data_IF_564824332261
#
_entry.id   IF_564824332261
#
_cell.length_a   1.000
_cell.length_b   1.000
_cell.length_c   1.000
_cell.angle_alpha   90.00
_cell.angle_beta   90.00
_cell.angle_gamma   90.00
#
_symmetry.space_group_name_H-M   'P 1'
#
loop_
_entity.id
_entity.type
_entity.pdbx_description
1 polymer ?
#
# COMPACT_ATOMS: atom_id res chain seq x y z
N UNK A 1 10.86 4.14 -14.85
CA UNK A 1 10.48 4.65 -13.71
C UNK A 1 11.18 4.50 -12.16
N UNK A 2 10.98 3.02 -12.28
CA UNK A 2 11.98 2.94 -10.97
C UNK A 2 13.65 3.42 -11.18
N UNK A 3 14.26 3.04 -12.05
CA UNK A 3 15.42 3.08 -12.01
C UNK A 3 15.77 4.75 -12.41
N UNK A 4 15.19 5.26 -12.61
CA UNK A 4 15.40 6.87 -13.17
C UNK A 4 14.88 7.39 -11.53
N UNK A 5 13.99 6.82 -9.99
CA UNK A 5 14.10 7.55 -9.14
C UNK A 5 14.99 6.95 -8.16
N UNK A 6 15.19 5.88 -8.93
CA UNK A 6 16.94 5.28 -7.97
C UNK A 6 18.33 6.22 -8.36
N UNK A 7 18.12 6.56 -9.84
CA UNK A 7 19.37 7.56 -10.31
C UNK A 7 19.18 8.96 -9.70
N UNK A 8 17.91 9.25 -9.56
CA UNK A 8 17.75 10.86 -8.69
C UNK A 8 18.12 10.43 -7.48
N UNK A 9 18.30 9.69 -6.66
CA UNK A 9 19.13 9.42 -5.03
C UNK A 9 17.43 9.48 -4.49
N UNK A 10 16.47 8.70 -4.93
CA UNK A 10 15.24 8.68 -4.09
C UNK A 10 15.60 7.13 -3.64
N UNK A 11 15.05 6.83 -2.25
CA UNK A 11 14.85 5.55 -1.34
C UNK A 11 13.50 4.97 -2.53
N UNK A 12 14.37 3.98 -2.92
CA UNK A 12 12.96 2.90 -3.75
C UNK A 12 12.34 1.88 -2.35
N UNK A 13 11.16 1.57 -2.30
CA UNK A 13 10.63 0.49 -1.73
C UNK A 13 9.79 -0.14 -3.26
N UNK A 14 9.36 -1.25 -2.92
CA UNK A 14 8.53 -2.25 -4.54
C UNK A 14 8.04 -3.00 -3.56
N UNK A 15 6.34 -3.53 -3.93
CA UNK A 15 5.33 -3.58 -3.78
C UNK A 15 4.56 -4.69 -4.78
N UNK A 16 4.80 -5.95 -4.60
CA UNK A 16 4.50 -6.88 -5.95
C UNK A 16 3.84 -8.05 -5.67
N UNK A 17 2.94 -8.83 -7.11
CA UNK A 17 2.65 -10.14 -6.54
C UNK A 17 3.15 -10.77 -7.28
N UNK A 18 4.26 -10.38 -7.89
CA UNK A 18 5.15 -11.20 -9.47
C UNK A 18 4.25 -11.51 -10.00
N UNK A 19 3.03 -11.33 -10.44
CA UNK A 19 2.32 -11.50 -11.75
C UNK A 19 2.73 -10.80 -12.55
N UNK A 20 2.96 -11.08 -14.02
CA UNK A 20 3.54 -10.80 -15.16
C UNK A 20 5.18 -10.23 -15.18
N UNK A 21 5.67 -10.76 -14.01
CA UNK A 21 7.15 -10.53 -13.53
C UNK A 21 8.01 -11.30 -14.34
N UNK A 22 9.03 -11.36 -15.00
CA UNK A 22 9.72 -12.14 -15.50
C UNK A 22 11.43 -11.99 -15.53
N UNK A 23 12.40 -12.82 -15.66
CA UNK A 23 13.45 -13.40 -15.16
C UNK A 23 14.37 -11.82 -15.49
N UNK A 24 14.31 -11.01 -16.67
CA UNK A 24 14.77 -9.66 -16.99
C UNK A 24 14.24 -8.74 -15.53
N UNK A 25 13.44 -8.92 -15.83
CA UNK A 25 12.90 -7.13 -14.40
C UNK A 25 13.45 -7.88 -13.02
N UNK A 26 13.59 -9.09 -12.59
CA UNK A 26 14.51 -9.73 -11.60
C UNK A 26 16.04 -9.32 -11.20
N UNK A 27 16.64 -9.39 -12.63
CA UNK A 27 17.94 -8.81 -13.16
C UNK A 27 18.44 -7.94 -12.72
N UNK A 28 17.31 -6.75 -13.29
CA UNK A 28 17.12 -5.23 -13.39
C UNK A 28 17.10 -4.84 -11.81
N UNK A 29 16.00 -5.51 -10.94
CA UNK A 29 15.65 -4.84 -9.60
C UNK A 29 16.61 -5.29 -8.56
N UNK A 30 17.75 -6.40 -9.09
CA UNK A 30 19.30 -7.04 -8.53
C UNK A 30 20.24 -5.61 -8.65
N UNK A 31 19.58 -5.37 -9.81
CA UNK A 31 20.81 -3.99 -9.79
C UNK A 31 20.55 -2.75 -9.08
N UNK A 32 19.21 -2.61 -8.48
CA UNK A 32 19.02 -1.95 -7.81
C UNK A 32 19.33 -2.32 -6.12
N UNK A 33 19.57 -0.31 -5.25
CA UNK A 33 19.99 -1.04 -3.95
C UNK A 33 18.77 -0.16 -3.65
N UNK A 34 17.87 -1.93 -2.80
CA UNK A 34 16.54 -1.19 -2.32
C UNK A 34 16.51 -1.21 -1.13
N UNK A 35 15.51 -0.19 -0.69
CA UNK A 35 15.55 0.16 0.84
C UNK A 35 14.35 -1.49 1.25
N UNK A 36 13.26 -2.20 0.75
CA UNK A 36 12.49 -2.68 0.85
C UNK A 36 11.85 -3.73 -0.03
N UNK A 37 11.56 -4.95 -0.22
CA UNK A 37 11.13 -5.47 -1.46
C UNK A 37 9.93 -6.18 -0.97
N UNK A 38 8.78 -6.00 -1.06
CA UNK A 38 7.83 -6.87 -0.19
C UNK A 38 7.17 -7.88 -1.51
N UNK A 39 6.69 -8.50 -1.13
CA UNK A 39 6.04 -9.84 -2.32
C UNK A 39 5.06 -10.42 -1.48
N UNK A 40 3.90 -9.63 -2.16
CA UNK A 40 2.60 -10.37 -1.94
C UNK A 40 1.92 -11.46 -2.40
N UNK A 41 2.45 -12.78 -1.60
CA UNK A 41 2.57 -14.21 -2.11
C UNK A 41 0.86 -14.61 -2.30
N UNK A 42 0.88 -15.81 -2.86
CA UNK A 42 -1.00 -15.92 -3.42
C UNK A 42 -1.12 -17.16 -1.82
N UNK A 43 -2.47 -16.49 -1.44
CA UNK A 43 -2.53 -17.38 -0.26
C UNK A 43 -3.49 -19.15 -1.16
N UNK A 44 -4.03 -19.83 -0.34
CA UNK A 44 -4.53 -20.63 -0.54
C UNK A 44 -6.12 -20.63 -1.58
N UNK A 45 -6.80 -19.23 -1.55
CA UNK A 45 -7.43 -19.09 -2.74
C UNK A 45 -8.71 -19.03 -1.38
N UNK A 46 -8.57 -18.54 0.02
CA UNK A 46 -9.32 -17.73 0.76
C UNK A 46 -9.30 -16.06 0.82
N UNK A 47 -8.63 -15.34 -0.10
CA UNK A 47 -8.84 -13.78 -0.46
C UNK A 47 -7.49 -13.69 -1.86
N UNK A 48 -7.18 -14.25 -2.24
CA UNK A 48 -6.23 -13.99 -3.22
C UNK A 48 -6.65 -15.08 -4.30
N UNK A 49 -6.80 -15.04 -5.85
CA UNK A 49 -6.78 -16.22 -6.91
C UNK A 49 -5.51 -17.27 -6.99
N UNK A 50 -6.04 -18.52 -6.05
CA UNK A 50 -5.02 -19.03 -6.48
C UNK A 50 -4.11 -19.89 -7.49
N UNK A 51 -5.56 -19.41 -8.59
CA UNK A 51 -5.38 -20.51 -9.78
C UNK A 51 -3.90 -19.46 -10.54
N UNK A 52 -3.51 -18.49 -10.13
CA UNK A 52 -2.19 -17.92 -10.41
C UNK A 52 -1.10 -18.21 -10.31
N UNK A 53 -1.53 -19.70 -8.86
CA UNK A 53 -0.23 -20.20 -8.94
C UNK A 53 0.54 -21.34 -9.68
N UNK A 54 0.75 -20.88 -10.75
CA UNK A 54 1.19 -22.07 -11.90
C UNK A 54 3.28 -22.62 -12.08
N UNK A 55 3.51 -23.07 -12.54
CA UNK A 55 4.95 -23.17 -12.96
C UNK A 55 5.71 -22.44 -12.72
N UNK A 56 5.37 -21.20 -13.91
CA UNK A 56 6.28 -19.89 -13.91
C UNK A 56 6.17 -18.87 -12.51
N UNK A 57 5.38 -19.38 -11.35
CA UNK A 57 5.23 -18.55 -10.58
C UNK A 57 5.98 -18.97 -9.65
N UNK A 58 6.12 -20.18 -9.48
CA UNK A 58 6.50 -21.12 -8.38
C UNK A 58 8.10 -20.94 -8.90
N UNK A 59 8.67 -21.28 -9.61
CA UNK A 59 10.13 -20.22 -10.24
C UNK A 59 10.58 -19.13 -10.26
N UNK A 60 9.90 -18.06 -10.88
CA UNK A 60 10.30 -16.66 -9.84
C UNK A 60 10.01 -16.70 -8.51
N UNK A 61 9.56 -17.40 -7.76
CA UNK A 61 9.41 -17.36 -5.71
C UNK A 61 10.54 -18.06 -5.67
N UNK A 62 11.28 -18.82 -6.47
CA UNK A 62 12.38 -20.06 -5.89
C UNK A 62 13.47 -18.92 -6.22
N UNK A 63 13.39 -18.36 -7.45
CA UNK A 63 14.67 -17.72 -7.85
C UNK A 63 14.89 -16.15 -7.13
N UNK A 64 13.37 -15.70 -6.27
CA UNK A 64 13.92 -14.72 -5.52
C UNK A 64 14.43 -14.55 -4.63
N UNK A 65 13.71 -15.90 -4.01
CA UNK A 65 14.56 -16.64 -1.94
C UNK A 65 15.87 -16.82 -2.59
N UNK A 66 16.46 -17.51 -3.29
CA UNK A 66 18.13 -17.77 -4.42
C UNK A 66 18.74 -16.41 -4.26
N UNK A 67 17.97 -15.27 -4.84
CA UNK A 67 18.79 -13.84 -5.18
C UNK A 67 18.78 -13.05 -3.95
N UNK A 68 18.66 -13.92 -2.90
CA UNK A 68 18.76 -12.84 -1.35
C UNK A 68 18.86 -11.67 -1.33
N UNK A 69 17.95 -10.62 -1.92
CA UNK A 69 17.30 -9.76 -1.80
C UNK A 69 17.69 -8.95 -0.46
N UNK A 70 18.45 -8.06 -0.48
CA UNK A 70 18.50 -7.28 1.11
C UNK A 70 16.89 -6.52 1.09
N UNK A 71 16.47 -6.71 2.97
CA UNK A 71 15.29 -6.71 3.01
C UNK A 71 13.78 -6.92 2.43
N UNK A 72 13.89 -8.46 1.85
CA UNK A 72 13.16 -8.96 1.02
C UNK A 72 11.87 -9.46 1.96
N UNK A 73 10.66 -9.50 1.92
CA UNK A 73 9.59 -9.54 2.84
C UNK A 73 8.25 -10.50 2.06
N UNK A 74 8.01 -11.51 2.49
CA UNK A 74 7.34 -12.31 1.65
C UNK A 74 5.99 -12.23 2.43
N UNK A 75 4.61 -11.59 2.12
CA UNK A 75 3.39 -11.40 2.57
C UNK A 75 2.18 -12.35 1.90
N UNK A 76 1.46 -13.09 2.94
CA UNK A 76 0.56 -13.47 2.85
C UNK A 76 -0.60 -12.86 3.04
N UNK A 77 -2.19 -12.69 3.34
CA UNK A 77 -3.49 -12.43 3.30
C UNK A 77 -4.20 -13.94 4.59
N UNK A 78 -3.98 -14.64 3.27
CA UNK A 78 -3.92 -16.18 4.73
C UNK A 78 -2.93 -17.37 4.47
N UNK A 79 -3.17 -18.26 4.73
CA UNK A 79 -2.56 -19.13 4.33
C UNK A 79 -1.57 -18.93 3.20
N UNK A 80 -0.06 -19.62 2.92
CA UNK A 80 0.30 -19.46 1.67
C UNK A 80 0.02 -20.52 0.66
N UNK A 81 -0.20 -20.91 -0.55
CA UNK A 81 -0.85 -21.63 -1.74
C UNK A 81 0.22 -22.55 -0.91
N UNK A 82 -0.10 -24.04 -1.02
CA UNK A 82 0.49 -25.20 -1.03
C UNK A 82 1.93 -25.18 -1.63
N UNK A 83 1.70 -24.90 -2.78
CA UNK A 83 2.45 -25.04 -4.00
C UNK A 83 3.92 -24.06 -3.49
N UNK A 84 4.38 -23.18 -3.03
CA UNK A 84 5.32 -22.26 -2.15
C UNK A 84 5.49 -22.20 -0.90
N UNK A 85 4.16 -23.14 -0.34
CA UNK A 85 4.69 -22.79 1.22
C UNK A 85 6.40 -22.85 1.63
N UNK A 86 6.57 -24.20 0.99
CA UNK A 86 7.69 -24.85 1.78
C UNK A 86 9.07 -24.29 0.68
N UNK A 87 8.91 -23.13 -0.02
CA UNK A 87 9.56 -22.61 -0.95
C UNK A 87 10.07 -21.18 0.15
N UNK A 88 9.32 -20.62 0.71
CA UNK A 88 9.67 -19.27 1.27
C UNK A 88 9.78 -19.55 2.99
N UNK A 89 11.40 -19.06 3.37
CA UNK A 89 11.42 -19.11 4.53
C UNK A 89 10.60 -18.46 5.53
N UNK A 90 10.21 -19.32 6.37
CA UNK A 90 9.80 -18.93 7.71
C UNK A 90 9.64 -17.56 8.29
N UNK A 91 11.16 -17.32 8.52
CA UNK A 91 11.53 -15.91 8.93
C UNK A 91 11.08 -14.43 8.15
N UNK A 92 10.87 -15.23 6.87
CA UNK A 92 11.08 -14.19 5.63
C UNK A 92 8.96 -13.55 5.83
N UNK A 93 8.53 -15.07 6.19
CA UNK A 93 7.15 -14.99 6.22
C UNK A 93 6.24 -13.89 7.07
N UNK A 94 5.79 -13.22 6.52
CA UNK A 94 4.48 -12.07 7.43
C UNK A 94 2.92 -12.49 6.60
N UNK A 95 2.42 -12.92 7.76
CA UNK A 95 1.05 -13.15 7.54
C UNK A 95 0.16 -11.92 8.26
N UNK A 96 -0.47 -10.92 7.19
CA UNK A 96 -0.77 -9.48 6.85
C UNK A 96 -2.13 -9.60 7.43
N UNK A 97 -2.42 -9.65 9.10
CA UNK A 97 -3.05 -9.55 9.63
C UNK A 97 -3.23 -7.90 10.69
N UNK A 98 -4.20 -7.28 11.40
CA UNK A 98 -5.71 -7.32 10.42
C UNK A 98 -5.25 -6.74 9.32
N UNK A 99 -6.31 -7.14 8.26
CA UNK A 99 -6.44 -6.50 7.16
C UNK A 99 -7.44 -4.94 7.12
N UNK A 100 -6.82 -3.86 6.11
CA UNK A 100 -7.33 -3.08 6.25
C UNK A 100 -8.98 -3.21 5.63
N UNK A 101 -9.78 -2.11 6.22
CA UNK A 101 -11.18 -2.07 5.34
C UNK A 101 -10.86 -0.96 3.86
N UNK A 102 -9.45 -0.36 4.27
CA UNK A 102 -9.16 0.95 3.12
C UNK A 102 -10.51 2.09 2.96
N UNK A 103 -10.55 2.14 4.38
CA UNK A 103 -11.69 3.21 4.77
C UNK A 103 -12.96 2.77 4.18
N UNK A 104 -13.26 1.76 4.56
CA UNK A 104 -14.78 1.38 4.12
C UNK A 104 -15.15 1.05 2.59
N UNK A 105 -14.08 0.51 2.01
CA UNK A 105 -14.06 0.22 0.54
C UNK A 105 -14.06 -1.45 0.43
N UNK A 106 -13.78 -2.02 1.03
CA UNK A 106 -13.57 -3.13 1.01
C UNK A 106 -14.62 -4.28 1.25
N UNK A 107 -15.04 -5.03 0.70
CA UNK A 107 -16.15 -5.48 1.62
C UNK A 107 -16.01 -6.23 3.10
N UNK A 108 -17.29 -5.78 3.39
CA UNK A 108 -17.64 -6.03 5.04
C UNK A 108 -17.71 -7.34 5.56
N UNK A 109 -17.82 -8.15 4.79
CA UNK A 109 -17.83 -9.56 4.91
C UNK A 109 -16.25 -10.15 4.78
N UNK A 110 -15.58 -9.20 4.22
CA UNK A 110 -14.21 -9.85 4.12
C UNK A 110 -12.99 -8.90 5.22
N UNK A 111 -13.25 -7.31 5.68
CA UNK A 111 -12.87 -7.14 6.97
C UNK A 111 -14.28 -6.10 7.38
N UNK A 112 -14.76 -6.30 8.93
CA UNK A 112 -15.23 -5.44 9.19
C UNK A 112 -15.05 -4.17 9.48
N UNK A 113 -16.22 -3.35 8.89
CA UNK A 113 -15.98 -2.10 9.16
C UNK A 113 -15.92 -1.12 10.30
N UNK A 114 -14.76 -0.48 11.31
CA UNK A 114 -14.91 -0.21 12.19
C UNK A 114 -16.33 1.24 12.30
N UNK A 115 -16.17 1.62 13.77
CA UNK A 115 -17.57 2.35 13.72
C UNK A 115 -16.63 3.49 13.23
N UNK A 116 -17.47 5.08 12.63
CA UNK A 116 -16.93 5.70 12.24
C UNK A 116 -16.55 6.95 13.74
N UNK A 117 -15.30 7.18 13.54
CA UNK A 117 -14.86 8.82 14.59
C UNK A 117 -15.47 9.88 14.89
N UNK A 118 -16.21 10.16 15.55
CA UNK A 118 -16.89 11.80 15.55
C UNK A 118 -16.09 12.67 16.84
N UNK A 119 -16.10 13.58 16.29
CA UNK A 119 -15.31 14.95 16.44
C UNK A 119 -13.90 14.94 16.07
N UNK A 120 -12.84 15.48 16.41
CA UNK A 120 -11.66 15.69 16.33
C UNK A 120 -10.93 13.88 16.28
N UNK A 121 -9.71 14.14 15.08
CA UNK A 121 -9.36 13.08 15.00
C UNK A 121 -7.85 13.35 14.35
N UNK A 122 -6.48 12.86 14.67
CA UNK A 122 -5.32 12.15 14.08
C UNK A 122 -5.35 11.29 13.20
N UNK A 123 -4.30 10.64 12.27
CA UNK A 123 -3.64 10.11 11.65
C UNK A 123 -2.47 9.33 12.39
N UNK A 124 -2.38 8.48 12.68
CA UNK A 124 -1.27 7.87 14.18
C UNK A 124 0.34 8.28 13.22
N UNK A 125 -0.04 7.48 11.58
CA UNK A 125 0.97 7.44 10.68
C UNK A 125 1.28 8.85 9.82
N UNK A 126 0.60 9.67 10.03
CA UNK A 126 0.66 11.38 9.36
C UNK A 126 0.94 11.10 8.02
N UNK A 127 -0.24 10.27 7.82
CA UNK A 127 -0.67 9.56 5.93
C UNK A 127 -1.34 10.61 5.22
N UNK A 128 -1.57 11.72 5.76
CA UNK A 128 -2.29 13.30 5.20
C UNK A 128 -0.92 13.81 4.72
N UNK A 129 0.29 13.53 4.46
CA UNK A 129 2.00 14.12 4.05
C UNK A 129 2.19 12.66 3.18
N UNK A 130 1.79 11.68 3.09
CA UNK A 130 2.40 10.37 1.96
C UNK A 130 0.83 10.26 1.35
N UNK A 131 1.05 11.25 -0.18
CA UNK A 131 0.04 11.05 -0.98
C UNK A 131 0.70 10.18 -2.02
N UNK A 132 -0.79 9.44 -2.47
CA UNK A 132 -0.52 8.98 -3.97
C UNK A 132 -0.86 9.67 -5.18
N UNK A 133 0.34 9.57 -6.04
CA UNK A 133 0.31 10.16 -7.18
C UNK A 133 -0.36 8.88 -8.45
N UNK A 134 -1.46 8.54 -8.77
CA UNK A 134 -2.15 8.36 -10.18
C UNK A 134 -1.61 7.91 -11.28
N UNK A 135 -1.86 7.24 -12.17
CA UNK A 135 -1.28 7.19 -13.75
C UNK A 135 -1.86 8.49 -14.31
N UNK A 136 -3.07 9.23 -14.09
CA UNK A 136 -3.19 10.31 -14.92
C UNK A 136 -3.09 11.59 -14.22
N UNK A 137 -2.02 11.55 -13.59
CA UNK A 137 -1.70 12.63 -12.55
C UNK A 137 -2.56 12.82 -11.11
N UNK A 138 -3.37 12.76 -11.45
CA UNK A 138 -4.00 12.91 -10.03
C UNK A 138 -3.54 12.57 -8.53
N UNK A 139 -3.61 13.58 -7.51
CA UNK A 139 -2.50 13.08 -6.44
C UNK A 139 -3.83 12.92 -5.27
N UNK A 140 -3.94 11.99 -4.60
CA UNK A 140 -5.38 11.27 -3.42
C UNK A 140 -4.49 11.39 -2.26
N UNK A 141 -5.28 11.95 -1.22
CA UNK A 141 -4.90 12.21 0.40
C UNK A 141 -3.96 11.03 0.56
N UNK A 142 -4.00 9.94 0.76
CA UNK A 142 -3.22 8.85 0.78
C UNK A 142 -3.56 7.06 0.37
N UNK A 143 -3.02 6.43 0.28
CA UNK A 143 -3.32 5.04 0.06
C UNK A 143 -4.63 4.30 0.26
N UNK A 144 -5.34 4.80 1.75
CA UNK A 144 -6.75 4.84 2.32
C UNK A 144 -7.46 5.30 0.99
N UNK A 145 -7.51 6.09 0.75
CA UNK A 145 -8.78 6.68 -0.45
C UNK A 145 -8.38 6.01 -2.06
N UNK A 146 -8.91 5.31 -1.78
CA UNK A 146 -9.00 4.22 -3.04
C UNK A 146 -10.17 4.53 -3.67
N UNK A 147 -11.13 4.77 -3.36
CA UNK A 147 -12.00 5.66 -3.62
C UNK A 147 -12.28 6.99 -4.60
N UNK A 148 -11.18 6.96 -4.19
CA UNK A 148 -10.51 9.07 -4.75
C UNK A 148 -11.26 9.94 -4.61
N UNK A 149 -12.13 10.14 -2.45
CA UNK A 149 -13.01 10.82 -2.60
C UNK A 149 -12.32 12.22 -2.00
N UNK A 150 -10.52 12.12 -1.82
CA UNK A 150 -9.90 13.41 -1.38
C UNK A 150 -8.84 13.48 -2.18
N UNK A 151 -9.46 14.01 -3.72
CA UNK A 151 -8.32 14.44 -4.79
C UNK A 151 -7.79 15.92 -4.41
N UNK A 152 -6.32 15.89 -4.26
CA UNK A 152 -5.80 17.07 -3.73
C UNK A 152 -5.32 18.08 -4.79
N UNK A 153 -5.29 17.33 -5.90
CA UNK A 153 -4.94 18.47 -7.33
C UNK A 153 -4.72 17.24 -8.35
N UNK A 154 -3.52 18.03 -9.41
CA UNK A 154 -3.05 16.95 -10.70
C UNK A 154 -1.83 17.67 -11.01
N UNK A 155 -0.55 16.28 -10.57
CA UNK A 155 0.84 17.50 -11.07
C UNK A 155 1.38 17.52 -12.99
N UNK A 156 -0.03 17.29 -13.61
CA UNK A 156 0.71 18.08 -14.75
C UNK A 156 0.08 19.48 -14.79
N UNK A 157 -0.68 19.88 -13.66
CA UNK A 157 -1.26 21.69 -13.77
C UNK A 157 -0.54 22.55 -13.23
N UNK A 158 0.31 21.73 -11.93
CA UNK A 158 0.32 22.63 -10.30
C UNK A 158 1.71 21.64 -9.57
N UNK A 159 2.26 22.50 -9.49
CA UNK A 159 3.38 21.60 -8.16
C UNK A 159 2.59 21.33 -6.85
N UNK A 160 3.74 20.21 -6.64
CA UNK A 160 3.06 19.51 -5.72
C UNK A 160 2.84 19.91 -4.04
N UNK A 161 3.68 21.18 -3.81
CA UNK A 161 3.66 21.87 -2.67
C UNK A 161 2.35 22.68 -2.70
N UNK A 162 1.41 23.01 -4.17
CA UNK A 162 0.34 23.80 -4.32
C UNK A 162 -0.76 23.24 -3.13
N UNK A 163 -0.71 21.56 -3.29
CA UNK A 163 -1.69 20.83 -3.27
C UNK A 163 -2.22 20.95 -1.73
N UNK A 164 -1.46 21.59 -0.73
CA UNK A 164 -1.57 22.05 0.71
C UNK A 164 -2.00 23.31 0.84
N UNK A 165 -2.45 24.09 -0.38
CA UNK A 165 -2.43 25.25 -0.13
C UNK A 165 -4.34 25.68 -0.54
N UNK A 166 -4.71 24.31 -1.08
CA UNK A 166 -5.94 24.26 -1.84
C UNK A 166 -6.93 24.07 -0.94
N UNK A 167 -7.94 24.50 -1.23
CA UNK A 167 -9.32 23.97 -0.33
C UNK A 167 -9.53 22.87 -0.05
N UNK A 168 -9.67 21.74 -0.95
CA UNK A 168 -9.43 20.54 -0.46
C UNK A 168 -8.71 20.07 0.57
N UNK A 169 -7.46 20.30 0.72
CA UNK A 169 -6.47 19.92 1.68
C UNK A 169 -6.81 20.79 3.15
N UNK A 170 -7.00 22.00 3.28
CA UNK A 170 -7.61 22.90 4.55
C UNK A 170 -9.13 22.07 4.76
N UNK A 171 -9.76 21.84 3.84
CA UNK A 171 -11.33 21.31 4.49
C UNK A 171 -11.25 19.68 5.02
N UNK A 172 -10.04 19.05 4.76
CA UNK A 172 -9.36 17.96 5.38
C UNK A 172 -9.00 18.42 7.11
N UNK A 173 -8.37 18.85 6.69
CA UNK A 173 -7.88 19.62 8.25
C UNK A 173 -8.65 19.97 8.85
N UNK A 174 -9.53 21.12 8.94
CA UNK A 174 -10.55 21.53 9.29
C UNK A 174 -11.89 20.27 9.50
N UNK A 175 -11.51 19.44 9.17
CA UNK A 175 -12.55 17.90 9.32
C UNK A 175 -11.57 17.39 10.17
N UNK A 176 -10.67 16.83 10.08
CA UNK A 176 -9.60 15.92 10.96
C UNK A 176 -9.55 17.15 12.53
N UNK A 177 -9.61 18.57 12.80
CA UNK A 177 -9.74 19.44 13.59
C UNK A 177 -11.38 19.56 14.01
N UNK A 178 -12.19 18.34 13.82
CA UNK A 178 -13.61 18.42 14.31
C UNK A 178 -14.59 18.91 13.55
N UNK A 179 -14.46 19.95 12.36
CA UNK A 179 -15.55 20.37 11.79
C UNK A 179 -16.39 18.88 10.97
N UNK A 180 -17.81 19.38 10.36
CA UNK A 180 -18.52 18.55 10.16
C UNK A 180 -18.32 18.64 8.72
N UNK A 181 -19.22 17.03 8.31
CA UNK A 181 -18.84 17.02 6.69
C UNK A 181 -18.20 15.90 6.82
N UNK A 182 -17.85 14.98 5.56
CA UNK A 182 -17.37 13.93 4.84
C UNK A 182 -15.78 13.63 4.72
N UNK A 183 -15.16 12.97 6.05
CA UNK A 183 -13.99 12.52 5.90
C UNK A 183 -13.56 11.07 6.18
N UNK A 184 -13.05 10.82 5.06
CA UNK A 184 -12.67 9.35 4.90
C UNK A 184 -11.94 8.98 6.25
N UNK A 185 -11.03 9.55 6.48
CA UNK A 185 -10.33 9.36 7.85
C UNK A 185 -11.30 8.42 9.31
N UNK A 186 -12.35 8.98 9.10
CA UNK A 186 -13.35 8.64 10.45
C UNK A 186 -13.82 7.25 10.00
N UNK A 187 -13.62 6.79 9.38
CA UNK A 187 -13.36 4.77 9.04
C UNK A 187 -12.26 4.36 9.09
N UNK A 188 -11.34 4.57 9.10
CA UNK A 188 -9.80 4.33 8.43
C UNK A 188 -9.71 3.99 10.07
N UNK A 189 -9.01 2.76 9.99
CA UNK A 189 -8.50 2.22 11.12
C UNK A 189 -7.00 2.76 11.64
N UNK A 190 -6.38 4.01 11.08
CA UNK A 190 -5.11 5.01 11.39
C UNK A 190 -5.78 6.12 11.96
N UNK A 191 -7.06 6.05 12.19
CA UNK A 191 -7.76 7.41 13.05
C UNK A 191 -8.11 7.38 14.09
N UNK A 192 -7.09 7.77 15.20
CA UNK A 192 -7.03 7.90 16.79
C UNK A 192 -8.16 9.15 17.26
N UNK A 193 -9.12 8.72 17.82
CA UNK A 193 -9.47 10.32 18.65
C UNK A 193 -9.51 10.92 19.48
N UNK A 194 -7.95 10.41 19.83
CA UNK A 194 -7.40 11.66 21.19
C UNK A 194 -6.93 12.44 20.41
N UNK A 195 -7.48 13.89 21.18
CA UNK A 195 -7.16 15.47 20.99
C UNK A 195 -5.32 15.01 22.10
N UNK A 196 -4.04 15.02 21.50
CA UNK A 196 -2.89 15.90 21.89
C UNK A 196 -3.00 16.83 22.78
N UNK A 197 -3.69 17.00 23.59
CA UNK A 197 -3.63 17.51 24.73
C UNK A 197 -1.79 17.69 24.89
#
# INVERSE_FOLDING_TARGET
MVEHAFAKGHGIRIFTTLVGMNGQDLQRLQALRLGVFVVHVFDDGTYMNSRLVGDKYRDLVRQLVDADIPLIRFVALGEPHPDIADIIPTEALIKARPMSSRGGSVDPKIVAPRQPVVGALTCVDERQYRNVLLPNSDVTLCSMDFERRHVLGNLLYEGYSALFEKPVFREIVDRMNGADGFLLCRMCEFADPNDRT
#
